data_IF_434809150895
#
_entry.id   IF_434809150895
#
_cell.length_a   1.000
_cell.length_b   1.000
_cell.length_c   1.000
_cell.angle_alpha   90.00
_cell.angle_beta   90.00
_cell.angle_gamma   90.00
#
_symmetry.space_group_name_H-M   'P 1'
#
loop_
_entity.id
_entity.type
_entity.pdbx_description
1 polymer ?
#
# COMPACT_ATOMS: atom_id res chain seq x y z
N UNK A 1 34.65 15.67 17.84
CA UNK A 1 34.77 14.67 18.73
C UNK A 1 33.73 14.14 18.71
N UNK A 2 31.99 14.74 19.02
CA UNK A 2 30.99 13.88 19.16
C UNK A 2 30.26 13.74 17.91
N UNK A 3 30.14 14.14 17.24
CA UNK A 3 29.65 13.71 15.65
C UNK A 3 30.77 12.41 14.97
N UNK A 4 31.86 12.72 15.43
CA UNK A 4 32.49 11.37 14.85
C UNK A 4 32.70 10.43 15.69
N UNK A 5 31.92 10.33 16.96
CA UNK A 5 31.76 9.26 17.86
C UNK A 5 30.18 8.60 16.95
N UNK A 6 29.56 9.59 16.74
CA UNK A 6 28.26 8.81 16.18
C UNK A 6 28.21 8.22 15.16
N UNK A 7 29.21 8.83 14.32
CA UNK A 7 29.20 7.79 12.74
C UNK A 7 30.47 6.87 13.06
N UNK A 8 30.90 6.53 13.71
CA UNK A 8 31.86 5.17 14.30
C UNK A 8 30.43 4.28 15.20
N UNK A 9 29.85 4.46 15.92
CA UNK A 9 28.40 4.07 16.68
C UNK A 9 27.62 3.26 15.40
N UNK A 10 27.44 4.37 14.67
CA UNK A 10 26.38 3.90 13.49
C UNK A 10 27.22 2.43 12.71
N UNK A 11 28.42 2.91 12.33
CA UNK A 11 29.41 2.01 11.73
C UNK A 11 28.91 0.51 12.68
N UNK A 12 29.52 0.56 13.46
CA UNK A 12 29.88 -0.49 14.40
C UNK A 12 28.23 -1.35 14.60
N UNK A 13 27.39 -0.66 14.66
CA UNK A 13 26.22 -1.41 15.03
C UNK A 13 26.01 -2.34 13.41
N UNK A 14 26.40 -2.09 12.09
CA UNK A 14 26.27 -2.49 10.85
C UNK A 14 27.23 -3.86 11.15
N UNK A 15 28.61 -3.63 11.76
CA UNK A 15 29.31 -4.87 11.30
C UNK A 15 29.04 -6.14 12.43
N UNK A 16 28.43 -5.89 13.51
CA UNK A 16 27.91 -6.84 14.25
C UNK A 16 27.10 -7.55 14.19
N UNK A 17 26.12 -6.76 12.69
CA UNK A 17 24.84 -8.07 11.89
C UNK A 17 25.59 -9.02 10.84
N UNK A 18 26.69 -8.54 10.62
CA UNK A 18 27.49 -9.84 9.38
C UNK A 18 28.10 -10.95 9.98
N UNK A 19 27.81 -11.45 11.04
CA UNK A 19 28.21 -12.34 11.66
C UNK A 19 27.64 -13.86 11.86
N UNK A 20 26.32 -13.90 11.46
CA UNK A 20 25.41 -14.63 10.86
C UNK A 20 25.71 -15.41 9.69
N UNK A 21 26.48 -16.63 9.53
CA UNK A 21 26.12 -17.65 8.62
C UNK A 21 24.80 -17.97 8.20
N UNK A 22 24.49 -17.01 7.08
CA UNK A 22 23.06 -16.95 6.80
C UNK A 22 22.91 -17.41 5.10
N UNK A 23 22.53 -18.24 4.82
CA UNK A 23 22.12 -18.82 3.35
C UNK A 23 21.19 -18.25 2.77
N UNK A 24 21.41 -16.96 2.87
CA UNK A 24 20.37 -16.05 1.97
C UNK A 24 20.83 -15.79 0.48
N UNK A 25 20.39 -15.95 -0.26
CA UNK A 25 21.07 -15.58 -1.37
C UNK A 25 20.42 -14.31 -1.98
N UNK A 26 21.14 -13.23 -2.89
CA UNK A 26 20.54 -12.08 -2.74
C UNK A 26 20.20 -12.13 -4.58
N UNK A 27 20.05 -10.99 -4.86
CA UNK A 27 19.35 -10.49 -6.35
C UNK A 27 19.50 -9.02 -6.49
N UNK A 28 20.28 -8.40 -7.46
CA UNK A 28 19.77 -7.09 -7.71
C UNK A 28 19.02 -7.08 -8.85
N UNK A 29 18.37 -5.83 -8.51
CA UNK A 29 17.10 -5.66 -10.44
C UNK A 29 17.23 -3.65 -11.05
N UNK A 30 17.47 -3.73 -11.76
CA UNK A 30 17.00 -2.36 -12.34
C UNK A 30 16.30 -2.70 -13.43
N UNK A 31 14.97 -1.69 -13.87
CA UNK A 31 13.89 -1.87 -14.76
C UNK A 31 13.36 -0.36 -15.00
N UNK A 32 13.79 0.13 -16.35
CA UNK A 32 13.69 1.11 -17.01
C UNK A 32 12.03 0.89 -17.59
N UNK A 33 11.08 2.38 -17.57
CA UNK A 33 9.90 1.11 -18.11
C UNK A 33 9.31 3.35 -18.73
N UNK A 34 8.42 2.98 -19.20
CA UNK A 34 7.66 4.28 -20.08
C UNK A 34 6.18 3.72 -20.36
N UNK A 35 5.45 4.71 -20.08
CA UNK A 35 3.97 4.26 -20.38
C UNK A 35 3.12 5.76 -20.29
N UNK A 36 1.93 5.65 -19.62
CA UNK A 36 0.60 6.71 -19.85
C UNK A 36 0.07 6.39 -18.36
N UNK A 37 -0.42 7.69 -18.23
CA UNK A 37 -1.37 7.93 -17.37
C UNK A 37 -2.63 7.26 -17.61
N UNK A 38 -3.56 6.54 -16.70
CA UNK A 38 -4.71 6.30 -17.10
C UNK A 38 -6.01 7.42 -16.36
N UNK A 39 -6.68 7.87 -17.54
CA UNK A 39 -7.46 8.63 -16.84
C UNK A 39 -9.07 7.69 -16.24
N UNK A 40 -8.90 7.65 -15.00
CA UNK A 40 -9.83 7.40 -14.21
C UNK A 40 -10.35 8.11 -13.73
N UNK A 41 -10.16 9.56 -13.77
CA UNK A 41 -11.40 10.55 -13.30
C UNK A 41 -10.92 11.51 -14.48
N UNK A 42 -11.99 12.38 -14.36
CA UNK A 42 -12.42 13.39 -15.85
C UNK A 42 -11.16 14.41 -15.49
N UNK A 43 -11.54 15.13 -13.76
CA UNK A 43 -10.82 16.02 -13.71
C UNK A 43 -9.30 16.04 -13.99
N UNK A 44 -8.63 14.78 -14.23
CA UNK A 44 -7.04 15.18 -14.27
C UNK A 44 -6.73 15.00 -15.58
N UNK A 45 -7.49 15.12 -16.87
CA UNK A 45 -7.47 14.93 -17.84
C UNK A 45 -6.48 15.99 -18.45
N UNK A 46 -6.21 17.45 -18.23
CA UNK A 46 -5.73 18.44 -18.53
C UNK A 46 -4.42 17.77 -18.18
N UNK A 47 -3.78 17.04 -17.28
CA UNK A 47 -2.72 16.76 -16.58
C UNK A 47 -1.90 15.53 -17.52
N UNK A 48 -2.71 14.65 -18.28
CA UNK A 48 -2.02 13.62 -19.16
C UNK A 48 -1.74 13.92 -20.41
N UNK A 49 -0.72 15.10 -20.44
CA UNK A 49 0.02 15.60 -21.78
C UNK A 49 1.13 15.01 -22.61
N UNK A 50 1.73 14.02 -21.84
CA UNK A 50 3.01 13.26 -21.41
C UNK A 50 2.82 11.67 -21.44
N UNK A 51 4.14 11.08 -21.00
CA UNK A 51 4.56 9.65 -21.04
C UNK A 51 5.29 9.44 -19.91
N UNK A 52 4.91 9.30 -18.60
CA UNK A 52 5.58 9.14 -17.79
C UNK A 52 6.89 7.70 -17.80
N UNK A 53 7.95 8.26 -17.25
CA UNK A 53 8.76 7.91 -17.67
C UNK A 53 9.97 7.06 -16.63
N UNK A 54 10.71 6.43 -16.00
CA UNK A 54 11.82 5.89 -14.75
C UNK A 54 11.97 5.14 -14.89
N UNK A 55 13.39 4.78 -13.66
CA UNK A 55 13.62 3.47 -13.15
C UNK A 55 13.35 2.96 -11.84
N UNK A 56 13.03 1.38 -11.81
CA UNK A 56 13.13 0.94 -10.64
C UNK A 56 14.25 -0.19 -10.30
N UNK A 57 15.38 0.09 -9.24
CA UNK A 57 16.14 -0.64 -8.66
C UNK A 57 15.75 -0.98 -7.44
N UNK A 58 16.02 -2.00 -7.26
CA UNK A 58 15.46 -3.08 -6.20
C UNK A 58 16.91 -4.30 -6.03
N UNK A 59 16.89 -4.59 -4.38
CA UNK A 59 17.90 -5.33 -3.84
C UNK A 59 16.57 -6.11 -3.06
N UNK A 60 16.50 -8.06 -3.39
CA UNK A 60 15.82 -8.13 -2.95
C UNK A 60 16.56 -9.96 -2.36
N UNK A 61 15.47 -10.64 -1.41
CA UNK A 61 16.39 -11.78 -1.02
C UNK A 61 15.52 -12.94 -1.84
N UNK A 62 16.04 -13.64 -2.09
CA UNK A 62 15.37 -14.97 -2.59
C UNK A 62 15.32 -16.47 -1.77
N UNK A 63 14.31 -16.54 -1.96
CA UNK A 63 13.81 -17.60 -0.87
C UNK A 63 13.35 -19.31 -1.75
N UNK A 64 13.80 -20.85 -0.69
CA UNK A 64 13.61 -21.61 -1.56
C UNK A 64 12.74 -22.54 -1.02
N UNK A 65 12.31 -22.03 0.26
CA UNK A 65 11.58 -22.93 1.12
C UNK A 65 11.87 -23.36 2.16
N UNK A 66 12.62 -22.65 2.99
CA UNK A 66 12.94 -23.44 4.10
C UNK A 66 11.80 -22.57 5.36
N UNK A 67 10.76 -21.78 4.86
CA UNK A 67 9.76 -21.40 6.11
C UNK A 67 8.57 -22.07 4.71
N UNK A 68 7.44 -22.62 6.17
CA UNK A 68 6.44 -23.23 4.93
C UNK A 68 5.65 -21.98 4.69
N UNK A 69 5.58 -20.88 4.59
CA UNK A 69 4.89 -19.87 4.08
C UNK A 69 5.42 -19.72 2.55
N UNK A 70 7.39 -20.02 2.50
CA UNK A 70 7.45 -20.04 1.07
C UNK A 70 6.90 -21.46 0.31
N UNK A 71 6.86 -22.30 0.75
CA UNK A 71 6.51 -22.80 0.18
C UNK A 71 4.89 -23.06 -0.35
N UNK A 72 3.61 -22.57 0.35
CA UNK A 72 2.55 -22.38 0.36
C UNK A 72 2.26 -21.00 -0.81
N UNK A 73 3.32 -20.70 -0.98
CA UNK A 73 3.31 -19.23 -2.00
C UNK A 73 4.23 -19.63 -3.21
N UNK A 74 4.80 -20.33 -3.50
CA UNK A 74 5.79 -21.26 -4.95
C UNK A 74 7.01 -20.30 -4.36
N UNK A 75 7.48 -20.17 -3.10
CA UNK A 75 8.47 -19.53 -2.84
C UNK A 75 8.95 -18.09 -3.55
N UNK A 76 8.11 -17.08 -2.67
CA UNK A 76 8.50 -15.91 -3.75
C UNK A 76 9.39 -15.11 -2.99
N UNK A 77 10.13 -13.90 -3.59
CA UNK A 77 11.53 -12.83 -3.23
C UNK A 77 10.45 -12.04 -3.05
N UNK A 78 11.22 -11.51 -1.75
CA UNK A 78 11.26 -9.96 -1.06
C UNK A 78 12.03 -9.45 -0.63
N UNK A 79 12.04 -7.69 -0.77
CA UNK A 79 13.06 -6.95 -0.56
C UNK A 79 12.63 -5.53 -0.41
N UNK A 80 13.51 -4.90 -1.13
CA UNK A 80 13.23 -3.45 -1.08
C UNK A 80 13.30 -2.71 -2.58
N UNK A 81 12.70 -1.39 -3.17
CA UNK A 81 12.66 -1.26 -4.14
C UNK A 81 13.43 0.06 -4.09
N UNK A 82 13.87 1.32 -5.12
CA UNK A 82 13.62 2.62 -4.93
C UNK A 82 12.93 2.72 -6.37
N UNK A 83 11.81 3.49 -7.03
CA UNK A 83 11.71 4.27 -7.57
C UNK A 83 11.65 5.62 -7.73
N UNK A 84 12.17 6.05 -8.98
CA UNK A 84 12.15 6.84 -9.65
C UNK A 84 11.58 7.07 -10.92
N UNK A 85 10.57 8.57 -11.31
CA UNK A 85 9.69 8.50 -11.78
C UNK A 85 9.39 10.02 -12.68
N UNK A 86 9.84 10.43 -13.57
CA UNK A 86 8.95 11.41 -13.97
C UNK A 86 7.96 11.23 -14.46
N UNK A 87 6.93 12.15 -14.66
CA UNK A 87 5.85 12.33 -14.90
C UNK A 87 5.71 12.75 -16.84
N UNK A 88 6.38 13.41 -16.98
CA UNK A 88 6.54 14.42 -18.19
C UNK A 88 5.53 15.24 -18.34
N UNK A 89 5.35 15.99 -17.59
CA UNK A 89 4.12 17.15 -17.33
C UNK A 89 4.76 17.80 -15.47
N UNK A 90 5.11 19.42 -16.38
CA UNK A 90 5.34 20.33 -15.78
C UNK A 90 4.46 20.65 -14.40
N UNK A 91 3.52 20.50 -14.25
CA UNK A 91 2.22 20.53 -12.93
C UNK A 91 2.64 19.60 -12.11
N UNK A 92 2.98 17.75 -12.78
CA UNK A 92 2.84 16.88 -11.76
C UNK A 92 4.03 16.62 -11.34
N UNK A 93 5.58 17.04 -12.44
CA UNK A 93 6.93 16.77 -11.75
C UNK A 93 7.29 15.65 -11.66
N UNK A 94 8.01 15.17 -10.50
CA UNK A 94 8.59 13.79 -10.33
C UNK A 94 8.38 13.20 -8.79
N UNK A 95 8.80 11.81 -9.21
CA UNK A 95 8.86 11.16 -7.88
C UNK A 95 10.04 10.52 -7.63
N UNK A 96 10.11 10.09 -6.14
CA UNK A 96 11.39 9.50 -5.56
C UNK A 96 10.49 8.52 -4.77
N UNK A 97 10.24 7.16 -4.49
CA UNK A 97 9.86 6.10 -3.68
C UNK A 97 10.96 5.64 -3.44
N UNK A 98 10.13 4.85 -2.30
CA UNK A 98 10.91 3.69 -1.61
C UNK A 98 9.76 2.63 -1.19
N UNK A 99 9.62 1.22 -1.42
CA UNK A 99 8.82 0.37 -1.49
C UNK A 99 9.21 -0.92 -0.77
N UNK A 100 8.69 -1.32 0.02
CA UNK A 100 8.78 -3.06 -0.05
C UNK A 100 8.38 -3.68 -0.88
N UNK A 101 8.80 -4.82 -1.54
CA UNK A 101 7.35 -5.80 -2.02
C UNK A 101 7.94 -7.11 -2.25
N UNK A 102 6.93 -7.65 -2.73
CA UNK A 102 6.95 -9.63 -2.97
C UNK A 102 7.12 -9.51 -4.47
N UNK A 103 7.92 -10.65 -4.87
CA UNK A 103 8.15 -11.22 -6.48
C UNK A 103 7.03 -12.39 -5.90
N UNK A 104 5.66 -12.61 -6.90
CA UNK A 104 5.33 -14.23 -6.47
C UNK A 104 5.54 -14.37 -8.57
N UNK A 105 5.79 -16.28 -8.29
CA UNK A 105 6.12 -16.75 -9.48
C UNK A 105 4.96 -18.08 -9.84
N UNK A 106 4.79 -18.02 -11.48
CA UNK A 106 4.35 -18.94 -12.34
C UNK A 106 4.85 -19.24 -13.28
N UNK A 107 4.34 -20.48 -13.61
CA UNK A 107 4.77 -20.53 -15.05
C UNK A 107 6.33 -21.64 -14.32
N UNK A 108 6.53 -22.14 -14.07
CA UNK A 108 7.89 -22.69 -13.41
C UNK A 108 9.01 -21.40 -13.13
N UNK A 109 8.41 -20.40 -12.68
CA UNK A 109 8.91 -19.04 -12.39
C UNK A 109 9.32 -18.19 -14.01
N UNK A 110 8.90 -18.26 -14.62
CA UNK A 110 8.93 -17.68 -16.14
C UNK A 110 8.40 -16.58 -16.14
N UNK A 111 7.07 -16.15 -15.38
CA UNK A 111 6.14 -15.42 -14.99
C UNK A 111 6.34 -14.58 -13.63
N UNK A 112 6.46 -13.73 -13.52
CA UNK A 112 6.72 -13.13 -12.18
C UNK A 112 5.53 -11.93 -12.04
N UNK A 113 4.94 -11.93 -11.12
CA UNK A 113 3.84 -10.38 -10.22
C UNK A 113 4.99 -10.34 -8.81
N UNK A 114 5.28 -8.72 -9.52
CA UNK A 114 5.84 -8.34 -8.41
C UNK A 114 4.76 -7.13 -7.96
N UNK A 115 4.57 -6.74 -6.61
CA UNK A 115 3.90 -6.16 -5.39
C UNK A 115 4.33 -5.18 -4.70
N UNK A 116 4.42 -4.37 -4.97
CA UNK A 116 5.32 -2.96 -4.02
C UNK A 116 4.30 -2.02 -3.70
N UNK A 117 4.41 -1.74 -2.41
CA UNK A 117 3.90 -0.73 -1.75
C UNK A 117 5.04 0.10 -0.94
N UNK A 118 4.74 1.49 -0.74
CA UNK A 118 5.70 2.32 -0.56
C UNK A 118 5.30 3.81 -0.46
N UNK A 119 6.38 4.81 0.34
CA UNK A 119 6.29 5.87 -0.02
C UNK A 119 6.62 6.78 -0.95
N UNK A 120 6.36 8.15 -1.57
CA UNK A 120 6.85 8.66 -2.42
C UNK A 120 7.06 10.19 -2.19
N UNK A 121 8.20 10.73 -2.33
CA UNK A 121 8.44 12.14 -2.33
C UNK A 121 7.76 12.73 -4.09
N UNK A 122 7.00 13.58 -4.11
CA UNK A 122 6.59 14.27 -5.35
C UNK A 122 7.39 15.56 -5.18
N UNK A 123 7.68 16.09 -6.29
CA UNK A 123 8.50 17.19 -6.44
C UNK A 123 7.44 18.62 -6.43
N UNK A 124 6.29 18.16 -6.94
CA UNK A 124 5.37 19.69 -7.38
C UNK A 124 4.22 18.77 -7.05
N UNK A 125 3.66 19.71 -5.59
CA UNK A 125 2.11 19.36 -5.26
C UNK A 125 1.60 20.26 -5.36
N UNK A 126 -0.01 20.39 -5.15
CA UNK A 126 -0.91 21.42 -5.64
C UNK A 126 0.03 22.61 -4.64
N UNK A 127 -0.66 23.80 -5.01
CA UNK A 127 -0.35 25.01 -4.57
C UNK A 127 -1.09 25.98 -5.06
N UNK A 128 -1.93 26.89 -4.22
CA UNK A 128 -3.11 27.48 -4.62
C UNK A 128 -2.42 29.14 -5.68
N UNK A 129 -1.09 29.40 -5.79
CA UNK A 129 -0.43 30.31 -6.26
C UNK A 129 0.14 30.00 -7.31
N UNK A 130 1.27 28.85 -6.72
CA UNK A 130 2.24 28.78 -7.89
C UNK A 130 1.80 27.32 -8.57
N UNK A 131 1.24 26.81 -8.01
CA UNK A 131 1.22 24.80 -9.06
C UNK A 131 -0.46 24.73 -8.87
N UNK A 132 -1.89 25.52 -9.01
CA UNK A 132 -2.97 25.34 -8.42
C UNK A 132 -3.74 24.30 -9.54
N UNK A 133 -2.68 23.62 -10.66
CA UNK A 133 -3.27 22.76 -11.85
C UNK A 133 -2.98 21.59 -11.61
N UNK A 134 -1.95 21.59 -10.57
CA UNK A 134 -2.13 20.12 -9.89
C UNK A 134 -3.13 19.54 -8.85
N UNK A 135 -3.94 19.21 -9.36
CA UNK A 135 -5.02 18.41 -8.40
C UNK A 135 -4.87 17.10 -8.04
N UNK A 136 -4.10 16.62 -8.62
CA UNK A 136 -3.44 15.21 -8.40
C UNK A 136 -3.32 15.13 -7.29
N UNK A 137 -2.20 15.61 -6.04
CA UNK A 137 -1.54 15.42 -5.10
C UNK A 137 -1.47 16.69 -3.98
N UNK A 138 -2.00 16.44 -3.17
CA UNK A 138 -1.77 17.87 -2.05
C UNK A 138 -0.51 17.62 -1.55
N UNK A 139 0.12 17.13 -1.41
CA UNK A 139 0.99 16.82 -0.39
C UNK A 139 2.77 16.51 -0.99
N UNK A 140 3.71 16.65 -0.67
CA UNK A 140 4.85 16.04 -1.22
C UNK A 140 5.07 14.93 -1.03
N UNK A 141 4.88 14.15 0.26
CA UNK A 141 5.00 13.11 0.39
C UNK A 141 3.23 12.00 -0.08
N UNK A 142 3.58 11.21 -0.41
CA UNK A 142 2.36 10.50 -1.28
C UNK A 142 2.58 9.04 -0.89
N UNK A 143 1.60 7.95 -0.47
CA UNK A 143 1.68 6.49 -0.18
C UNK A 143 1.64 6.53 -2.36
N UNK A 144 2.51 5.51 -2.58
CA UNK A 144 2.82 4.53 -3.54
C UNK A 144 2.68 3.18 -3.89
N UNK A 145 2.13 2.35 -4.66
CA UNK A 145 1.61 1.06 -4.87
C UNK A 145 2.05 0.70 -6.61
N UNK A 146 2.70 -0.06 -6.36
CA UNK A 146 2.73 -0.59 -7.64
C UNK A 146 2.78 -2.47 -7.87
N UNK A 147 2.44 -2.45 -9.39
CA UNK A 147 2.26 -4.01 -9.54
C UNK A 147 2.57 -4.41 -10.98
N UNK A 148 4.07 -5.18 -11.09
CA UNK A 148 4.36 -5.55 -12.24
C UNK A 148 4.46 -6.69 -12.40
N UNK A 149 3.85 -7.00 -13.85
CA UNK A 149 3.95 -8.38 -14.71
C UNK A 149 5.07 -8.80 -15.57
N UNK A 150 5.89 -9.61 -15.37
CA UNK A 150 6.64 -9.80 -16.57
C UNK A 150 7.27 -11.17 -16.60
N UNK A 151 7.79 -11.25 -17.74
CA UNK A 151 8.37 -12.45 -17.85
C UNK A 151 10.02 -12.25 -17.41
N UNK A 152 10.26 -13.44 -16.83
CA UNK A 152 11.73 -13.42 -16.57
C UNK A 152 12.50 -14.10 -16.43
N UNK A 153 13.66 -13.87 -17.49
CA UNK A 153 14.54 -15.08 -17.23
C UNK A 153 15.86 -15.10 -16.62
N UNK A 154 16.60 -16.07 -15.36
CA UNK A 154 17.56 -15.32 -14.91
C UNK A 154 18.81 -16.52 -15.64
N UNK A 155 19.77 -15.84 -14.96
CA UNK A 155 21.43 -16.47 -15.21
C UNK A 155 21.29 -16.77 -16.40
N UNK A 156 21.16 -16.81 -17.50
CA UNK A 156 21.71 -15.88 -19.06
C UNK A 156 23.30 -16.11 -19.29
N UNK A 157 23.75 -15.46 -18.15
CA UNK A 157 25.37 -15.50 -18.72
C UNK A 157 26.28 -14.65 -17.21
N UNK A 158 26.62 -15.92 -16.21
CA UNK A 158 27.01 -15.97 -14.73
C UNK A 158 26.18 -14.91 -14.05
N UNK A 159 25.47 -15.42 -13.56
CA UNK A 159 24.19 -14.57 -12.81
C UNK A 159 23.60 -13.42 -13.45
N UNK A 160 23.60 -12.93 -14.59
CA UNK A 160 22.94 -12.06 -15.52
C UNK A 160 21.82 -12.12 -15.83
N UNK A 161 20.77 -12.16 -15.78
CA UNK A 161 19.03 -12.06 -16.12
C UNK A 161 18.57 -10.93 -16.79
N UNK A 162 17.18 -11.33 -17.40
CA UNK A 162 16.91 -10.63 -18.28
C UNK A 162 15.37 -10.53 -17.40
N UNK A 163 14.67 -9.06 -17.87
CA UNK A 163 12.73 -9.21 -17.64
C UNK A 163 12.46 -8.10 -18.36
N UNK A 164 11.19 -8.55 -19.00
CA UNK A 164 10.63 -7.60 -19.48
C UNK A 164 8.90 -7.96 -19.19
N UNK A 165 7.85 -6.77 -19.57
CA UNK A 165 6.55 -6.84 -19.27
C UNK A 165 6.04 -5.56 -19.38
N UNK A 166 5.00 -5.48 -18.27
CA UNK A 166 4.10 -3.90 -17.88
C UNK A 166 3.81 -3.97 -16.78
N UNK A 167 3.43 -2.48 -16.10
CA UNK A 167 2.61 -2.85 -14.28
C UNK A 167 2.34 -1.40 -14.54
N UNK A 168 2.01 -0.97 -13.52
CA UNK A 168 0.40 -0.39 -13.00
C UNK A 168 1.42 0.76 -11.90
N UNK A 169 2.02 2.08 -11.94
CA UNK A 169 1.89 2.44 -10.06
C UNK A 169 1.09 3.70 -10.24
N UNK A 170 0.34 3.52 -9.03
CA UNK A 170 -0.61 4.36 -8.18
C UNK A 170 0.48 5.44 -7.57
N UNK A 171 0.14 6.80 -7.42
CA UNK A 171 0.69 7.43 -6.43
C UNK A 171 -1.19 8.02 -5.95
N UNK A 172 -0.90 8.29 -4.32
CA UNK A 172 -2.00 8.99 -3.92
C UNK A 172 -1.39 9.57 -2.19
N UNK A 173 -2.44 10.30 -1.34
CA UNK A 173 -1.77 10.49 -0.22
C UNK A 173 -3.16 10.35 0.69
N UNK A 174 -4.27 9.49 -0.38
CA UNK A 174 -5.11 8.51 0.28
C UNK A 174 -6.36 9.36 1.41
N UNK A 175 -6.67 11.06 0.89
CA UNK A 175 -7.45 11.81 1.11
C UNK A 175 -6.35 12.63 2.71
N UNK A 176 -5.32 12.35 3.03
CA UNK A 176 -4.32 13.31 3.82
C UNK A 176 -4.65 14.46 3.37
N UNK A 177 -3.97 15.37 2.48
CA UNK A 177 -4.38 16.44 2.45
C UNK A 177 -5.23 16.52 0.86
N UNK A 178 -6.14 17.89 0.75
CA UNK A 178 -6.73 17.76 -0.66
C UNK A 178 -6.27 18.85 -1.82
N UNK A 179 -5.72 18.55 -2.96
CA UNK A 179 -6.86 17.76 -3.42
C UNK A 179 -5.88 16.68 -3.30
N UNK A 180 -6.32 15.57 -3.83
CA UNK A 180 -6.16 13.76 -4.19
C UNK A 180 -6.91 13.26 -5.02
N UNK A 181 -6.56 13.75 -6.43
CA UNK A 181 -7.43 13.18 -7.34
C UNK A 181 -6.16 12.10 -8.08
N UNK A 182 -5.21 11.99 -7.60
CA UNK A 182 -4.41 10.80 -7.67
C UNK A 182 -4.00 10.45 -9.03
N UNK A 183 -2.96 9.97 -9.05
CA UNK A 183 -2.20 9.64 -10.45
C UNK A 183 -2.23 7.67 -10.95
N UNK A 184 -2.56 7.00 -11.94
CA UNK A 184 -2.03 5.82 -12.25
C UNK A 184 -1.34 5.47 -13.67
N UNK A 185 -0.39 5.10 -13.63
CA UNK A 185 0.23 5.31 -14.92
C UNK A 185 0.70 3.77 -14.99
N UNK A 186 -0.01 3.50 -16.31
CA UNK A 186 0.14 2.41 -16.76
C UNK A 186 1.49 2.15 -18.19
N UNK A 187 2.58 0.78 -17.31
CA UNK A 187 3.75 1.15 -18.75
C UNK A 187 4.39 -0.29 -18.63
N UNK A 188 5.25 -0.49 -19.73
CA UNK A 188 5.78 -0.60 -19.80
C UNK A 188 7.59 -1.31 -19.63
N UNK A 189 8.05 -2.26 -19.41
CA UNK A 189 9.20 -2.32 -18.62
C UNK A 189 10.32 -3.32 -19.06
N UNK A 190 11.32 -3.17 -19.18
CA UNK A 190 12.59 -3.79 -19.44
C UNK A 190 13.59 -3.47 -18.25
N UNK A 191 14.29 -4.74 -18.06
CA UNK A 191 15.47 -5.03 -17.12
C UNK A 191 16.38 -5.68 -17.01
N UNK A 192 17.69 -5.27 -16.26
CA UNK A 192 18.43 -6.70 -16.05
C UNK A 192 18.11 -6.92 -14.47
N UNK A 193 18.80 -8.43 -13.97
CA UNK A 193 18.45 -8.97 -12.96
C UNK A 193 19.69 -9.67 -13.00
N UNK A 194 21.01 -9.58 -11.49
CA UNK A 194 21.62 -10.00 -10.94
C UNK A 194 22.06 -10.61 -10.10
N UNK A 195 22.35 -12.31 -9.99
CA UNK A 195 22.43 -13.04 -8.71
C UNK A 195 23.61 -12.81 -8.31
N UNK A 196 23.78 -12.24 -6.90
CA UNK A 196 24.71 -12.36 -6.05
C UNK A 196 25.73 -13.39 -5.97
N UNK A 197 25.17 -14.66 -5.68
CA UNK A 197 25.29 -15.96 -5.27
C UNK A 197 25.14 -17.04 -6.78
N UNK A 198 26.11 -17.78 -7.20
CA UNK A 198 25.94 -18.48 -8.48
C UNK A 198 25.15 -19.94 -7.94
N UNK A 199 26.13 -20.55 -7.20
CA UNK A 199 24.93 -21.59 -6.46
C UNK A 199 24.21 -21.18 -5.50
N UNK A 200 22.90 -21.39 -6.22
CA UNK A 200 21.82 -21.32 -5.43
C UNK A 200 21.13 -23.16 -5.09
N UNK A 201 20.63 -23.09 -3.93
CA UNK A 201 20.22 -24.57 -3.17
C UNK A 201 19.06 -24.79 -4.34
N UNK A 202 18.60 -26.32 -3.66
CA UNK A 202 17.59 -26.28 -4.65
C UNK A 202 15.88 -26.26 -3.54
N UNK A 203 14.71 -26.04 -4.38
CA UNK A 203 13.32 -25.46 -4.01
C UNK A 203 13.19 -26.99 -2.80
N UNK A 204 12.74 -26.32 -1.80
CA UNK A 204 12.38 -27.71 -0.76
C UNK A 204 10.64 -27.55 -1.13
N UNK A 205 10.72 -29.25 -1.61
CA UNK A 205 8.97 -29.24 -2.13
C UNK A 205 7.98 -28.86 -0.56
N UNK A 206 6.61 -28.37 -1.54
CA UNK A 206 5.63 -28.11 -0.95
C UNK A 206 5.17 -29.57 -0.41
N UNK A 207 4.68 -29.83 0.82
CA UNK A 207 3.81 -31.18 1.58
C UNK A 207 2.50 -30.78 1.26
N UNK A 208 2.14 -32.16 1.01
CA UNK A 208 0.48 -32.57 0.72
C UNK A 208 0.00 -32.33 1.92
N UNK A 209 -1.39 -31.47 1.42
CA UNK A 209 -1.93 -31.02 2.65
C UNK A 209 -1.76 -29.79 3.38
N UNK A 210 -0.16 -29.20 3.03
CA UNK A 210 0.26 -28.08 3.79
C UNK A 210 -1.17 -26.69 3.80
N UNK A 211 -1.75 -26.48 2.84
CA UNK A 211 -2.41 -25.84 3.17
C UNK A 211 -3.49 -25.82 4.07
N UNK A 212 -3.57 -26.98 4.24
CA UNK A 212 -4.81 -27.41 6.02
C UNK A 212 -4.64 -26.57 7.00
N UNK A 213 -5.43 -26.26 8.09
CA UNK A 213 -5.11 -25.63 9.38
C UNK A 213 -6.37 -24.48 9.73
N UNK A 214 -6.93 -25.02 10.50
CA UNK A 214 -7.90 -24.36 11.20
C UNK A 214 -7.60 -23.68 12.41
N UNK A 215 -8.19 -22.27 12.87
CA UNK A 215 -8.77 -21.73 13.99
C UNK A 215 -9.78 -21.86 14.90
N UNK A 216 -10.07 -22.27 16.06
CA UNK A 216 -11.59 -21.63 16.59
C UNK A 216 -11.89 -20.28 15.90
N UNK A 217 -13.28 -19.90 16.20
CA UNK A 217 -13.04 -18.51 16.06
C UNK A 217 -12.51 -17.33 17.29
N UNK A 218 -11.50 -16.64 16.62
CA UNK A 218 -11.23 -15.21 17.36
C UNK A 218 -12.01 -14.59 17.69
N UNK A 219 -11.63 -13.24 18.44
CA UNK A 219 -12.52 -12.08 18.92
C UNK A 219 -11.61 -11.19 19.01
N UNK A 220 -11.77 -10.02 18.57
CA UNK A 220 -10.84 -8.50 19.15
C UNK A 220 -11.72 -7.33 18.86
N UNK A 221 -10.41 -6.39 19.14
CA UNK A 221 -10.58 -4.84 19.15
C UNK A 221 -9.60 -4.49 17.99
N UNK A 222 -10.21 -3.53 17.34
CA UNK A 222 -9.05 -2.42 16.97
C UNK A 222 -9.78 -0.97 16.61
N UNK A 223 -8.50 -0.44 17.33
CA UNK A 223 -8.57 1.19 17.10
C UNK A 223 -7.85 1.77 15.83
N UNK A 224 -8.53 2.48 15.18
CA UNK A 224 -7.71 3.25 13.51
C UNK A 224 -7.87 4.64 14.24
N UNK A 225 -7.02 5.34 13.27
CA UNK A 225 -7.04 6.91 13.38
C UNK A 225 -6.19 7.34 12.13
N UNK A 226 -6.03 8.53 11.85
CA UNK A 226 -4.77 9.18 10.64
C UNK A 226 -5.91 10.16 11.00
N UNK A 227 -5.04 10.99 9.48
CA UNK A 227 -5.33 12.12 9.52
C UNK A 227 -6.40 12.56 7.68
N UNK A 228 -7.18 13.41 7.97
CA UNK A 228 -7.80 13.46 6.61
C UNK A 228 -8.41 14.86 6.53
N UNK A 229 -8.45 15.40 5.25
CA UNK A 229 -9.24 16.67 4.78
C UNK A 229 -10.12 16.45 4.15
N UNK A 230 -11.53 17.14 4.26
CA UNK A 230 -12.22 16.82 3.07
C UNK A 230 -12.15 17.32 1.47
N UNK A 231 -12.94 16.74 0.77
CA UNK A 231 -12.86 18.07 -0.83
C UNK A 231 -12.47 18.71 -0.51
N UNK A 232 -13.13 20.02 0.29
CA UNK A 232 -13.27 21.44 0.46
C UNK A 232 -11.18 21.45 0.55
N UNK A 233 -10.50 21.92 -0.74
CA UNK A 233 -9.35 22.38 -0.90
C UNK A 233 -9.45 23.51 0.73
N UNK A 234 -8.42 23.28 0.96
CA UNK A 234 -7.69 24.29 2.86
C UNK A 234 -9.14 24.45 3.11
N UNK A 235 -9.75 23.10 3.58
CA UNK A 235 -10.94 22.72 5.24
C UNK A 235 -10.01 22.21 5.77
N UNK A 236 -8.84 21.99 5.52
CA UNK A 236 -7.40 21.36 6.93
C UNK A 236 -7.68 20.21 7.44
N UNK A 237 -6.83 19.63 7.64
CA UNK A 237 -6.56 18.36 8.06
C UNK A 237 -6.78 17.23 9.57
N UNK A 238 -7.53 17.08 9.32
CA UNK A 238 -8.12 16.51 11.26
C UNK A 238 -8.25 15.28 11.36
N UNK A 239 -7.69 14.92 12.64
CA UNK A 239 -7.96 13.19 13.14
C UNK A 239 -8.88 13.04 13.14
N UNK A 240 -8.91 11.15 12.20
CA UNK A 240 -10.56 11.21 12.56
C UNK A 240 -10.23 10.11 13.69
N UNK A 241 -11.23 9.29 14.27
CA UNK A 241 -11.34 7.93 15.14
C UNK A 241 -12.57 6.53 14.97
N UNK A 242 -11.94 5.71 15.15
CA UNK A 242 -12.67 4.53 14.52
C UNK A 242 -12.43 3.46 15.39
N UNK A 243 -13.69 2.89 16.54
CA UNK A 243 -13.61 1.61 17.07
C UNK A 243 -13.92 0.53 16.85
N UNK A 244 -13.64 -1.05 16.72
CA UNK A 244 -14.13 -1.48 16.22
C UNK A 244 -13.95 -2.83 16.97
N UNK A 245 -14.79 -3.53 17.34
CA UNK A 245 -14.75 -5.07 17.74
C UNK A 245 -15.14 -6.26 16.36
N UNK A 246 -14.37 -7.12 16.39
CA UNK A 246 -14.63 -7.97 15.30
C UNK A 246 -14.65 -9.50 15.85
N UNK A 247 -15.44 -10.72 15.05
CA UNK A 247 -14.96 -12.00 15.20
C UNK A 247 -14.20 -12.44 13.87
N UNK A 248 -13.10 -13.16 13.79
CA UNK A 248 -12.34 -13.92 12.27
C UNK A 248 -12.37 -15.19 12.86
N UNK A 249 -12.48 -16.11 11.33
CA UNK A 249 -12.31 -17.24 11.64
C UNK A 249 -11.04 -17.60 10.18
N UNK A 250 -9.81 -18.31 10.98
CA UNK A 250 -8.94 -18.99 9.98
C UNK A 250 -9.91 -19.87 9.50
N UNK A 251 -9.85 -19.98 7.91
CA UNK A 251 -10.01 -21.42 7.06
C UNK A 251 -8.80 -22.32 6.69
N UNK A 252 -8.21 -21.82 6.91
CA UNK A 252 -6.85 -22.48 6.51
C UNK A 252 -5.63 -21.63 6.93
N UNK A 253 -4.26 -22.11 6.01
CA UNK A 253 -3.27 -21.31 6.57
C UNK A 253 -2.96 -19.78 5.53
N UNK A 254 -3.92 -20.11 4.79
CA UNK A 254 -3.58 -18.48 3.90
C UNK A 254 -4.85 -17.77 4.21
N UNK A 255 -6.14 -17.82 4.33
CA UNK A 255 -7.40 -17.74 4.74
C UNK A 255 -8.02 -17.21 5.73
N UNK A 256 -8.50 -16.34 6.00
CA UNK A 256 -9.37 -15.94 7.16
C UNK A 256 -10.65 -14.86 6.92
N UNK A 257 -11.79 -15.06 7.57
CA UNK A 257 -13.04 -14.20 7.31
C UNK A 257 -13.25 -13.43 8.32
N UNK A 258 -13.87 -12.24 8.28
CA UNK A 258 -14.10 -11.36 9.56
C UNK A 258 -15.11 -10.75 9.90
N UNK A 259 -16.02 -10.85 10.69
CA UNK A 259 -17.39 -9.94 10.72
C UNK A 259 -17.12 -8.96 12.14
N UNK A 260 -17.24 -7.66 11.72
CA UNK A 260 -17.59 -7.14 12.63
C UNK A 260 -18.24 -5.82 12.64
N UNK A 261 -18.24 -5.00 13.62
CA UNK A 261 -18.83 -3.67 13.65
C UNK A 261 -17.91 -2.82 14.25
N UNK A 262 -18.06 -1.63 13.81
CA UNK A 262 -17.68 -0.70 13.75
C UNK A 262 -18.24 1.19 13.91
N UNK A 263 -17.13 2.56 14.82
CA UNK A 263 -18.12 3.23 15.04
C UNK A 263 -17.24 4.05 14.67
N UNK A 264 -17.26 5.09 14.04
CA UNK A 264 -16.59 6.04 13.61
C UNK A 264 -16.67 7.52 13.71
N UNK A 265 -15.66 8.14 14.10
CA UNK A 265 -15.59 9.40 14.45
C UNK A 265 -14.74 10.70 13.58
N UNK A 266 -15.24 12.02 12.82
CA UNK A 266 -14.61 12.62 11.68
C UNK A 266 -15.00 13.75 12.15
N UNK A 267 -13.30 14.63 12.20
CA UNK A 267 -14.22 15.77 12.66
C UNK A 267 -14.10 16.32 11.19
N UNK A 268 -13.31 16.25 10.29
CA UNK A 268 -13.33 16.68 8.86
C UNK A 268 -14.73 16.55 8.28
N UNK A 269 -15.36 15.37 8.45
CA UNK A 269 -16.86 14.98 8.72
C UNK A 269 -17.77 16.62 9.11
N UNK A 270 -17.52 16.29 10.28
CA UNK A 270 -17.92 17.83 11.70
C UNK A 270 -17.89 18.88 10.49
N UNK A 271 -16.34 19.02 10.00
CA UNK A 271 -16.10 20.35 9.19
C UNK A 271 -16.67 20.89 8.14
N UNK A 272 -16.97 19.69 6.86
CA UNK A 272 -17.40 20.07 6.29
C UNK A 272 -19.32 19.74 6.17
N UNK A 273 -19.98 19.44 7.37
CA UNK A 273 -21.51 19.88 7.90
C UNK A 273 -21.06 21.41 8.12
N UNK A 274 -20.28 22.18 8.75
CA UNK A 274 -20.38 23.36 9.27
C UNK A 274 -20.31 24.22 7.67
N UNK A 275 -19.44 23.85 7.19
CA UNK A 275 -18.93 24.33 5.82
C UNK A 275 -19.80 24.68 5.08
N UNK A 276 -20.63 23.63 4.83
CA UNK A 276 -22.00 23.34 3.59
C UNK A 276 -23.23 24.19 4.27
N UNK A 277 -23.57 23.75 5.77
CA UNK A 277 -24.70 24.86 6.74
C UNK A 277 -24.48 26.49 6.28
N UNK A 278 -22.86 26.89 6.60
CA UNK A 278 -22.56 28.51 6.32
C UNK A 278 -22.72 28.54 5.01
N UNK A 279 -22.03 27.91 4.03
CA UNK A 279 -22.52 28.35 2.67
C UNK A 279 -24.14 28.11 2.23
N UNK A 280 -24.69 27.44 3.04
CA UNK A 280 -26.10 27.92 2.79
C UNK A 280 -26.47 27.45 1.10
N UNK A 281 -25.90 25.98 0.42
CA UNK A 281 -25.90 25.48 -0.68
C UNK A 281 -27.02 25.06 -1.06
N UNK A 282 -28.49 24.83 -0.45
CA UNK A 282 -29.63 24.89 -0.93
C UNK A 282 -29.99 23.02 -0.93
N UNK A 283 -28.50 22.53 -0.29
CA UNK A 283 -29.18 20.86 -0.18
C UNK A 283 -29.44 20.27 1.21
N UNK A 284 -30.06 21.30 1.95
CA UNK A 284 -30.93 20.96 2.74
C UNK A 284 -29.72 20.51 4.81
N UNK A 285 -28.73 20.89 4.50
CA UNK A 285 -27.74 21.02 5.54
C UNK A 285 -27.74 21.78 6.36
N UNK A 286 -27.88 21.69 8.16
CA UNK A 286 -28.69 22.58 8.58
C UNK A 286 -26.67 23.16 9.36
N UNK A 287 -26.29 22.21 9.71
CA UNK A 287 -24.90 22.05 10.44
C UNK A 287 -25.51 20.95 11.75
N UNK A 288 -26.83 20.73 12.27
CA UNK A 288 -26.90 20.04 13.60
C UNK A 288 -26.69 18.55 13.46
N UNK A 289 -26.64 18.12 12.13
CA UNK A 289 -26.13 16.24 11.63
C UNK A 289 -25.11 16.03 12.40
N UNK A 290 -25.58 14.86 13.08
CA UNK A 290 -24.42 13.95 13.41
C UNK A 290 -23.15 13.44 12.61
N UNK A 291 -21.83 14.12 12.53
CA UNK A 291 -21.20 13.63 11.98
C UNK A 291 -20.86 11.95 11.73
N UNK A 292 -21.30 11.45 13.18
CA UNK A 292 -20.85 9.80 13.92
C UNK A 292 -21.39 8.87 12.37
N UNK A 293 -20.92 7.61 12.69
CA UNK A 293 -21.31 6.87 11.82
C UNK A 293 -21.05 5.75 12.74
N UNK A 294 -22.04 4.68 12.34
CA UNK A 294 -21.85 2.99 13.16
C UNK A 294 -21.92 2.19 11.51
N UNK A 295 -21.40 1.48 11.34
CA UNK A 295 -21.01 0.20 10.15
C UNK A 295 -20.80 -1.07 11.40
N UNK A 296 -21.06 -1.85 10.02
CA UNK A 296 -20.79 -3.27 10.43
C UNK A 296 -19.89 -3.62 8.81
N UNK A 297 -18.68 -4.75 9.09
CA UNK A 297 -18.32 -5.13 8.01
C UNK A 297 -18.02 -6.49 7.42
N UNK A 298 -18.26 -7.33 6.90
CA UNK A 298 -17.30 -8.44 6.11
C UNK A 298 -16.31 -8.33 5.64
N UNK A 299 -15.08 -9.35 6.23
CA UNK A 299 -13.58 -9.29 5.84
C UNK A 299 -12.77 -10.10 5.43
N UNK A 300 -11.90 -10.32 4.36
CA UNK A 300 -11.10 -11.18 4.38
C UNK A 300 -9.42 -10.73 4.06
N UNK A 301 -8.54 -11.62 5.45
CA UNK A 301 -7.53 -11.61 5.30
C UNK A 301 -6.44 -12.92 4.40
N UNK A 302 -5.88 -12.14 3.51
CA UNK A 302 -4.82 -13.13 2.40
C UNK A 302 -3.40 -13.62 3.29
N UNK A 303 -3.30 -14.35 3.65
CA UNK A 303 -1.86 -14.26 4.76
C UNK A 303 -0.97 -15.59 4.42
N UNK A 304 0.51 -13.99 4.13
CA UNK A 304 1.48 -14.88 3.30
C UNK A 304 2.58 -14.79 4.37
N UNK A 305 2.48 -14.46 5.56
CA UNK A 305 3.94 -14.63 6.73
C UNK A 305 3.07 -13.81 8.02
N UNK A 306 3.67 -13.35 8.53
CA UNK A 306 3.32 -12.17 9.36
C UNK A 306 2.50 -10.96 8.91
N UNK A 307 2.90 -11.27 7.20
CA UNK A 307 1.82 -9.91 6.59
C UNK A 307 0.75 -10.30 6.53
N UNK A 308 -0.21 -9.84 6.34
CA UNK A 308 -1.60 -10.41 5.53
C UNK A 308 -1.94 -9.43 4.63
N UNK A 309 -3.10 -9.35 3.37
CA UNK A 309 -3.57 -8.11 2.60
C UNK A 309 -4.83 -8.55 3.43
N UNK A 310 -5.95 -7.59 3.63
CA UNK A 310 -6.86 -7.60 4.50
C UNK A 310 -7.61 -6.22 3.03
N UNK A 311 -9.29 -7.50 2.80
CA UNK A 311 -10.50 -6.79 2.04
C UNK A 311 -11.57 -6.65 2.88
N UNK A 312 -12.12 -5.54 3.20
CA UNK A 312 -13.54 -5.42 3.64
C UNK A 312 -14.23 -4.81 2.60
N UNK A 313 -15.91 -5.17 3.33
CA UNK A 313 -16.85 -4.76 2.56
C UNK A 313 -18.01 -4.27 3.53
N UNK A 314 -17.99 -2.88 3.88
CA UNK A 314 -18.63 -2.44 4.81
C UNK A 314 -20.70 -1.51 4.28
N UNK A 315 -20.80 -1.74 5.66
CA UNK A 315 -22.50 -0.99 5.84
C UNK A 315 -22.41 -0.24 7.01
N UNK A 316 -22.64 1.38 6.73
CA UNK A 316 -23.20 2.41 7.67
C UNK A 316 -24.74 1.81 7.75
N UNK A 317 -24.93 1.18 9.26
CA UNK A 317 -26.25 1.04 9.86
C UNK A 317 -26.93 2.32 10.51
N UNK A 318 -25.70 3.08 10.61
CA UNK A 318 -26.42 4.90 11.11
C UNK A 318 -25.40 5.34 10.28
N UNK A 319 -26.19 6.09 9.58
CA UNK A 319 -25.64 7.29 8.69
C UNK A 319 -26.58 8.39 8.15
N UNK A 320 -26.64 9.43 9.65
CA UNK A 320 -27.32 10.54 9.18
C UNK A 320 -27.25 11.40 8.48
N UNK A 321 -25.91 11.87 7.74
CA UNK A 321 -25.16 12.79 6.98
C UNK A 321 -25.04 12.01 5.78
N UNK A 322 -25.52 12.10 4.73
CA UNK A 322 -24.89 11.36 3.70
C UNK A 322 -23.59 12.58 2.65
N UNK A 323 -22.70 11.43 2.89
CA UNK A 323 -21.47 11.73 2.43
C UNK A 323 -20.74 10.17 2.01
N UNK A 324 -20.40 10.48 0.48
CA UNK A 324 -19.86 9.80 -0.92
C UNK A 324 -20.27 8.04 0.08
N UNK A 325 -21.77 8.12 0.05
CA UNK A 325 -22.54 6.58 0.12
C UNK A 325 -22.22 5.76 1.44
N UNK A 326 -23.40 5.23 1.12
CA UNK A 326 -23.76 4.28 2.59
C UNK A 326 -22.82 3.31 2.55
N UNK A 327 -22.04 2.80 1.30
CA UNK A 327 -21.40 1.29 1.62
C UNK A 327 -20.03 2.11 1.28
N UNK A 328 -19.17 1.15 2.39
CA UNK A 328 -17.53 0.90 2.04
C UNK A 328 -16.55 -0.14 1.66
N UNK A 329 -15.67 0.11 0.74
CA UNK A 329 -14.77 -0.77 0.86
C UNK A 329 -13.66 -0.32 1.46
N UNK A 330 -12.97 -1.38 2.01
CA UNK A 330 -11.41 -1.08 2.73
C UNK A 330 -10.24 -2.12 2.43
N UNK A 331 -8.91 -1.99 2.20
CA UNK A 331 -8.40 -2.51 1.53
C UNK A 331 -6.84 -1.86 1.96
N UNK A 332 -6.10 -3.21 2.58
CA UNK A 332 -4.59 -2.57 2.82
C UNK A 332 -3.42 -3.75 3.70
N UNK A 333 -2.53 -3.31 4.03
CA UNK A 333 -2.05 -4.50 4.88
C UNK A 333 -1.94 -4.51 6.43
N UNK A 334 -1.98 -5.96 6.95
CA UNK A 334 -1.82 -6.11 8.23
C UNK A 334 -0.58 -6.67 8.91
N UNK A 335 0.05 -6.35 9.67
CA UNK A 335 0.81 -7.23 10.39
C UNK A 335 0.72 -7.52 11.70
N UNK A 336 1.22 -8.48 11.61
CA UNK A 336 0.79 -9.73 13.19
C UNK A 336 2.28 -9.52 13.93
N UNK A 337 2.40 -8.77 14.96
CA UNK A 337 3.47 -8.07 15.76
C UNK A 337 3.87 -9.46 16.71
N UNK A 338 2.48 -10.27 17.50
CA UNK A 338 2.60 -11.34 18.32
C UNK A 338 1.12 -12.20 17.43
N UNK A 339 0.82 -13.42 18.11
CA UNK A 339 -0.26 -13.88 17.67
C UNK A 339 -1.95 -13.18 18.10
N UNK A 340 -1.68 -11.91 19.17
CA UNK A 340 -2.40 -11.46 19.66
C UNK A 340 -2.45 -10.02 19.07
N UNK A 341 -1.59 -9.69 18.77
CA UNK A 341 -1.04 -8.14 18.92
C UNK A 341 -1.27 -8.01 17.18
N UNK A 342 -1.96 -7.05 16.57
CA UNK A 342 -2.12 -6.62 15.04
C UNK A 342 -2.02 -5.11 15.27
N UNK A 343 -1.41 -4.78 14.09
CA UNK A 343 -0.97 -3.52 13.64
C UNK A 343 -1.49 -3.42 11.91
N UNK A 344 -2.08 -2.50 11.29
CA UNK A 344 -2.65 -2.19 9.91
C UNK A 344 -2.88 -1.03 9.51
N UNK A 345 -2.06 -0.76 8.12
CA UNK A 345 -2.35 0.36 7.26
C UNK A 345 -3.70 0.46 6.45
N UNK A 346 -4.49 0.97 5.78
CA UNK A 346 -5.75 0.68 5.54
C UNK A 346 -5.89 1.73 4.22
N UNK A 347 -7.06 1.99 3.27
CA UNK A 347 -7.91 2.59 2.80
C UNK A 347 -8.74 2.28 2.88
N UNK A 348 -9.78 3.06 3.53
CA UNK A 348 -11.27 3.47 3.82
C UNK A 348 -11.54 3.89 2.01
N UNK A 349 -12.44 3.58 1.20
CA UNK A 349 -13.28 4.10 0.12
C UNK A 349 -14.32 3.96 0.58
N UNK A 350 -15.47 5.08 -1.02
CA UNK A 350 -16.41 4.62 -1.06
C UNK A 350 -16.60 4.62 -2.66
N UNK A 351 -17.16 3.19 -3.26
CA UNK A 351 -16.22 3.25 -4.62
C UNK A 351 -14.98 3.18 -4.81
N UNK A 352 -14.95 4.12 -5.88
CA UNK A 352 -13.55 4.39 -6.63
C UNK A 352 -12.72 5.54 -5.75
N UNK A 353 -13.30 6.04 -4.57
CA UNK A 353 -13.23 7.25 -4.27
C UNK A 353 -12.25 7.03 -2.67
N UNK A 354 -11.14 7.31 -2.23
CA UNK A 354 -10.69 7.35 -1.20
C UNK A 354 -11.14 8.53 -0.01
N UNK A 355 -11.71 7.76 1.30
CA UNK A 355 -11.99 9.06 2.20
C UNK A 355 -10.94 9.13 3.26
N UNK A 356 -10.16 8.03 3.70
CA UNK A 356 -8.68 8.08 4.48
C UNK A 356 -8.06 6.57 4.34
N UNK A 357 -6.48 7.19 4.51
CA UNK A 357 -5.48 5.96 4.88
C UNK A 357 -5.90 6.19 6.57
N UNK A 358 -5.92 4.87 7.35
CA UNK A 358 -6.05 4.52 8.39
C UNK A 358 -4.86 3.88 8.76
N UNK A 359 -4.47 3.76 10.08
CA UNK A 359 -3.46 3.52 10.60
C UNK A 359 -4.02 2.78 11.84
N UNK A 360 -4.36 1.25 12.28
CA UNK A 360 -4.49 0.61 12.68
C UNK A 360 -3.59 -0.20 13.62
N UNK A 361 -4.11 -0.38 14.99
CA UNK A 361 -4.07 -1.36 16.13
C UNK A 361 -5.22 -1.92 16.74
N UNK A 362 -4.56 -3.42 16.97
CA UNK A 362 -5.92 -4.17 17.53
C UNK A 362 -5.49 -5.44 18.15
N UNK A 363 -6.12 -5.95 19.18
CA UNK A 363 -6.15 -7.03 20.19
C UNK A 363 -6.62 -7.83 19.56
N UNK A 364 -6.45 -9.43 19.04
CA UNK A 364 -6.98 -10.47 18.83
C UNK A 364 -7.19 -11.47 20.56
N UNK A 365 -7.83 -11.65 21.08
CA UNK A 365 -7.91 -12.73 22.19
C UNK A 365 -7.84 -14.62 21.72
#
# INVERSE_FOLDING_TARGET
MIKQIYFFFFLFCFSISAQVESNKHYTLDVNSFYGSILKHNPDISHLITGHPSGIIVSFQQKTFGEKEWQRLYNYPDYGVSFAYQNMDNEYLGEHYGIFVHYNFYFLNRLLMLRVGQGISYNTKPYDADDNFRNIAYGSHLVSGTYAMLNFKKENLLQGLGVKAGLGVLHYSNGNAKAPNKSTNTLFLNAGLTYSLDTNLPEYIEKEKGLIKGTEPIGFGFLFRSGVNESDVVGSGQYPFYTIAAFADKRLNKKSAIQLGTEVFFSKALERFIDFRAVGNFGDGTTGDEDAKRVGMFLGHELRINRVAVLTQLGYYVYYPYDFEGQTYLRAGLQYYFTKNIIGSITVRSHAAKAEATEFSIGYRF
#
